data_IF_081245423387
#
_entry.id   IF_081245423387
#
_cell.length_a   1.000
_cell.length_b   1.000
_cell.length_c   1.000
_cell.angle_alpha   90.00
_cell.angle_beta   90.00
_cell.angle_gamma   90.00
#
_symmetry.space_group_name_H-M   'P 1'
#
loop_
_entity.id
_entity.type
_entity.pdbx_description
1 polymer ?
#
# COMPACT_ATOMS: atom_id res chain seq x y z
N UNK A 1 -7.52 8.94 0.82
CA UNK A 1 -7.50 8.92 -0.45
C UNK A 1 -7.29 9.91 -1.39
N UNK A 2 -6.23 9.88 -2.35
CA UNK A 2 -6.16 11.01 -3.28
C UNK A 2 -7.47 11.06 -4.29
N UNK A 3 -7.50 12.49 -4.88
CA UNK A 3 -8.78 12.73 -5.71
C UNK A 3 -8.44 11.62 -6.95
N UNK A 4 -9.09 11.10 -7.52
CA UNK A 4 -8.56 10.47 -9.23
C UNK A 4 -9.37 11.54 -10.43
N UNK A 5 -8.44 11.06 -11.24
CA UNK A 5 -9.67 11.65 -12.29
C UNK A 5 -9.43 10.46 -13.58
N UNK A 6 -10.22 10.71 -13.98
CA UNK A 6 -10.91 9.58 -15.46
C UNK A 6 -9.71 9.99 -16.53
N UNK A 7 -9.03 9.44 -17.24
CA UNK A 7 -8.04 9.97 -18.61
C UNK A 7 -8.96 10.40 -19.43
N UNK A 8 -10.12 10.69 -19.71
CA UNK A 8 -11.04 11.27 -20.36
C UNK A 8 -11.10 13.05 -19.83
N UNK A 9 -10.63 13.27 -18.77
CA UNK A 9 -11.11 14.08 -18.08
C UNK A 9 -9.45 15.42 -17.58
N UNK A 10 -7.80 14.30 -18.42
CA UNK A 10 -7.36 14.92 -18.16
C UNK A 10 -6.69 16.50 -18.56
N UNK A 11 -6.94 16.41 -19.80
CA UNK A 11 -7.34 17.62 -20.34
C UNK A 11 -7.76 18.65 -20.06
N UNK A 12 -8.95 18.42 -19.68
CA UNK A 12 -10.54 19.32 -19.05
C UNK A 12 -10.02 20.11 -17.48
N UNK A 13 -8.71 18.93 -17.32
CA UNK A 13 -8.17 19.48 -15.94
C UNK A 13 -7.03 20.44 -15.97
N UNK A 14 -6.28 20.03 -17.00
CA UNK A 14 -4.76 20.52 -16.91
C UNK A 14 -5.07 22.10 -17.59
N UNK A 15 -6.29 21.93 -18.55
CA UNK A 15 -6.75 23.97 -19.03
C UNK A 15 -7.38 24.58 -18.09
N UNK A 16 -7.96 23.80 -17.02
CA UNK A 16 -9.19 24.55 -15.89
C UNK A 16 -10.61 24.55 -16.46
N UNK A 17 -10.77 24.15 -17.56
CA UNK A 17 -12.04 24.33 -17.72
C UNK A 17 -13.20 23.39 -17.11
N UNK A 18 -12.28 22.35 -16.44
CA UNK A 18 -13.46 21.60 -15.82
C UNK A 18 -13.29 22.11 -14.46
N UNK A 19 -15.05 21.00 -13.54
CA UNK A 19 -15.54 21.82 -12.38
C UNK A 19 -15.03 20.57 -11.43
N UNK A 20 -14.84 21.01 -10.33
CA UNK A 20 -14.36 20.27 -9.20
C UNK A 20 -15.34 18.74 -9.03
N UNK A 21 -16.07 18.53 -9.63
CA UNK A 21 -17.05 17.32 -9.93
C UNK A 21 -16.66 16.16 -10.37
N UNK A 22 -15.40 16.45 -11.46
CA UNK A 22 -14.63 15.18 -11.86
C UNK A 22 -13.82 14.56 -11.05
N UNK A 23 -13.60 15.29 -9.69
CA UNK A 23 -13.12 14.58 -9.00
C UNK A 23 -13.83 13.94 -8.03
N UNK A 24 -15.30 13.83 -8.03
CA UNK A 24 -16.18 13.26 -6.90
C UNK A 24 -16.04 11.75 -7.39
N UNK A 25 -15.59 11.63 -8.40
CA UNK A 25 -15.87 9.99 -8.75
C UNK A 25 -14.63 8.76 -8.40
N UNK A 26 -14.73 8.02 -7.55
CA UNK A 26 -13.85 7.25 -7.30
C UNK A 26 -13.98 6.07 -8.36
N UNK A 27 -12.45 5.58 -9.12
CA UNK A 27 -12.85 4.53 -10.16
C UNK A 27 -12.73 3.56 -9.27
N UNK A 28 -13.85 2.48 -9.85
CA UNK A 28 -13.78 1.42 -9.21
C UNK A 28 -12.76 0.29 -9.52
N UNK A 29 -11.73 0.77 -10.44
CA UNK A 29 -10.66 -0.17 -10.38
C UNK A 29 -9.46 -0.54 -10.03
N UNK A 30 -9.69 0.85 -8.97
CA UNK A 30 -8.43 0.25 -7.84
C UNK A 30 -8.22 -0.70 -6.89
N UNK A 31 -6.83 -1.75 -7.05
CA UNK A 31 -6.95 -2.78 -6.42
C UNK A 31 -5.64 -2.22 -5.33
N UNK A 32 -5.64 -2.65 -3.96
CA UNK A 32 -4.64 -2.54 -2.89
C UNK A 32 -4.06 -3.66 -2.19
N UNK A 33 -3.01 -3.89 -2.05
CA UNK A 33 -2.20 -4.98 -1.27
C UNK A 33 -1.13 -4.14 -0.36
N UNK A 34 -0.97 -5.53 0.54
CA UNK A 34 0.27 -5.16 1.67
C UNK A 34 1.60 -5.17 0.73
N UNK A 35 2.13 -4.57 0.77
CA UNK A 35 4.07 -4.48 0.83
C UNK A 35 5.14 -4.81 2.03
N UNK A 36 6.38 -4.65 1.00
CA UNK A 36 7.32 -5.12 2.39
C UNK A 36 7.43 -3.13 3.10
N UNK A 37 7.66 -3.80 4.09
CA UNK A 37 8.47 -2.26 5.23
C UNK A 37 9.51 -1.28 4.13
N UNK A 38 10.43 -1.86 3.51
CA UNK A 38 11.68 -1.34 2.83
C UNK A 38 10.99 -0.33 2.24
N UNK A 39 9.84 -0.54 1.46
CA UNK A 39 9.00 0.67 1.05
C UNK A 39 8.57 2.25 2.36
N UNK A 40 9.38 1.80 3.51
CA UNK A 40 8.80 3.17 3.87
C UNK A 40 10.17 4.44 4.24
N UNK A 41 11.58 3.58 3.45
CA UNK A 41 12.91 4.37 2.99
C UNK A 41 13.14 4.79 1.94
N UNK A 42 12.80 6.25 1.90
CA UNK A 42 13.26 6.81 0.36
C UNK A 42 14.74 7.06 0.25
N UNK A 43 14.89 6.22 -1.16
CA UNK A 43 15.49 6.14 -1.72
C UNK A 43 16.89 4.77 -1.23
N UNK A 44 15.62 3.48 -1.25
CA UNK A 44 16.22 2.05 -1.07
C UNK A 44 15.36 1.44 -1.50
N UNK A 45 15.51 0.83 -2.73
CA UNK A 45 14.88 0.36 -4.00
C UNK A 45 13.31 0.79 -4.91
N UNK A 46 13.90 2.05 -4.69
CA UNK A 46 13.31 3.13 -5.71
C UNK A 46 13.17 2.92 -7.06
N UNK A 47 14.19 2.32 -7.47
CA UNK A 47 14.68 1.36 -8.72
C UNK A 47 14.25 0.65 -8.67
N UNK A 48 13.84 -0.56 -8.04
CA UNK A 48 13.56 -2.00 -7.48
C UNK A 48 12.15 -2.29 -7.46
N UNK A 49 11.48 -3.14 -8.76
CA UNK A 49 10.16 -2.75 -9.23
C UNK A 49 9.83 -3.98 -7.71
N UNK A 50 10.50 -4.79 -7.36
CA UNK A 50 9.75 -5.68 -6.21
C UNK A 50 9.87 -4.54 -4.60
N UNK A 51 9.38 -4.04 -4.61
CA UNK A 51 9.55 -2.64 -3.57
C UNK A 51 7.88 -2.65 -3.64
N UNK A 52 7.50 -2.49 -4.38
CA UNK A 52 5.81 -2.24 -4.85
C UNK A 52 4.79 -3.67 -4.74
N UNK A 53 6.00 -4.97 -4.87
CA UNK A 53 4.84 -6.31 -5.12
C UNK A 53 4.39 -6.66 -3.78
N UNK A 54 3.48 -7.39 -3.99
CA UNK A 54 2.73 -7.67 -2.91
C UNK A 54 3.73 -8.51 -1.73
N UNK A 55 4.05 -8.19 -0.51
CA UNK A 55 4.87 -9.21 0.49
C UNK A 55 3.72 -10.45 0.69
N UNK A 56 4.54 -11.42 1.09
CA UNK A 56 4.13 -12.17 1.55
C UNK A 56 4.08 -12.22 2.96
N UNK A 57 2.89 -12.44 3.77
CA UNK A 57 2.28 -12.40 4.93
C UNK A 57 3.81 -12.97 5.87
N UNK A 58 3.95 -12.12 6.86
CA UNK A 58 5.37 -12.45 7.69
C UNK A 58 4.50 -13.43 8.58
N UNK A 59 4.98 -14.82 8.93
CA UNK A 59 4.20 -15.60 9.90
C UNK A 59 4.26 -15.08 10.97
N UNK A 60 2.78 -14.99 11.81
CA UNK A 60 3.27 -14.42 13.51
C UNK A 60 4.28 -15.19 13.61
N UNK A 61 5.18 -14.74 14.65
CA UNK A 61 6.18 -15.26 15.89
C UNK A 61 5.70 -16.67 16.58
N UNK A 62 6.47 -17.30 16.41
CA UNK A 62 5.89 -18.38 17.63
C UNK A 62 5.64 -17.79 18.88
N UNK A 63 4.50 -18.98 19.30
CA UNK A 63 4.08 -18.64 20.96
C UNK A 63 5.48 -18.56 21.56
N UNK A 64 5.52 -17.27 22.49
CA UNK A 64 6.90 -17.50 23.49
C UNK A 64 6.72 -19.42 24.31
N UNK A 65 7.78 -19.77 24.60
CA UNK A 65 8.08 -20.76 25.09
C UNK A 65 7.75 -20.53 26.69
N UNK A 66 6.64 -21.87 26.94
CA UNK A 66 6.28 -21.89 27.85
C UNK A 66 7.51 -21.60 29.48
N UNK A 67 7.16 -20.79 29.96
CA UNK A 67 8.67 -20.86 31.18
C UNK A 67 8.99 -22.77 31.67
N UNK A 68 10.48 -22.41 31.61
CA UNK A 68 10.81 -24.27 32.47
C UNK A 68 10.39 -24.68 33.49
N UNK A 69 9.33 -25.65 33.27
CA UNK A 69 8.80 -26.19 34.59
C UNK A 69 9.70 -26.84 35.40
N UNK A 70 10.18 -26.55 36.40
CA UNK A 70 10.81 -26.46 37.37
C UNK A 70 10.61 -27.73 37.82
N UNK A 71 11.62 -28.94 37.95
CA UNK A 71 10.91 -30.35 37.83
C UNK A 71 10.67 -30.48 39.61
N UNK A 72 9.48 -30.32 39.93
CA UNK A 72 9.29 -30.80 41.28
C UNK A 72 9.17 -32.37 41.33
N UNK A 73 10.57 -33.12 41.30
CA UNK A 73 10.61 -34.56 41.38
C UNK A 73 12.74 -34.53 42.18
#
# INVERSE_FOLDING_TARGET
MPAMLHPDDFDAWLDGSAGKEILMNAPPELQEWIVNRRMNKAGVGDDDPATAAPAQAEAPPPPPEPPPQGSLF
#
